data_IF_256931322298
#
_entry.id   IF_256931322298
#
_cell.length_a   1.000
_cell.length_b   1.000
_cell.length_c   1.000
_cell.angle_alpha   90.00
_cell.angle_beta   90.00
_cell.angle_gamma   90.00
#
_symmetry.space_group_name_H-M   'P 1'
#
loop_
_entity.id
_entity.type
_entity.pdbx_description
1 polymer ?
#
# COMPACT_ATOMS: atom_id res chain seq x y z
N UNK A 1 -10.02 20.64 -27.81
CA UNK A 1 -10.19 19.83 -27.60
C UNK A 1 -9.40 19.38 -25.99
N UNK A 2 -10.52 18.95 -25.31
CA UNK A 2 -9.91 18.65 -23.98
C UNK A 2 -9.76 17.23 -23.86
N UNK A 3 -8.32 17.11 -23.65
CA UNK A 3 -7.43 15.39 -23.37
C UNK A 3 -8.29 15.20 -22.44
N UNK A 4 -8.87 14.02 -22.82
CA UNK A 4 -9.85 13.16 -21.45
C UNK A 4 -8.58 13.11 -20.43
N UNK A 5 -8.92 13.32 -19.55
CA UNK A 5 -8.09 13.24 -18.20
C UNK A 5 -8.54 11.65 -17.85
N UNK A 6 -7.89 10.89 -18.49
CA UNK A 6 -8.08 9.20 -17.90
C UNK A 6 -7.51 9.08 -16.64
N UNK A 7 -8.22 9.29 -15.43
CA UNK A 7 -8.57 8.87 -13.98
C UNK A 7 -7.60 7.76 -13.79
N UNK A 8 -6.50 7.47 -13.20
CA UNK A 8 -5.87 5.71 -12.74
C UNK A 8 -5.85 5.96 -11.32
N UNK A 9 -7.15 4.75 -10.76
CA UNK A 9 -7.34 4.06 -9.72
C UNK A 9 -6.25 3.17 -9.20
N UNK A 10 -5.65 3.86 -8.05
CA UNK A 10 -4.64 2.67 -7.46
C UNK A 10 -5.25 2.18 -6.62
N UNK A 11 -5.98 1.52 -6.32
CA UNK A 11 -6.61 0.94 -5.13
C UNK A 11 -6.81 -0.90 -5.33
N UNK A 12 -6.97 -1.57 -4.48
CA UNK A 12 -7.25 -3.14 -4.39
C UNK A 12 -8.80 -3.33 -4.44
N UNK A 13 -9.52 -3.68 -5.46
CA UNK A 13 -10.79 -3.96 -5.34
C UNK A 13 -11.54 -4.54 -4.12
N UNK A 14 -11.07 -4.80 -3.13
CA UNK A 14 -11.87 -5.05 -1.94
C UNK A 14 -11.68 -3.99 -0.76
N UNK A 15 -11.08 -2.69 -1.26
CA UNK A 15 -10.95 -1.90 -0.42
C UNK A 15 -12.15 -1.17 -0.25
N UNK A 16 -12.95 -0.86 1.14
CA UNK A 16 -13.49 0.07 1.24
C UNK A 16 -13.16 1.38 0.93
N UNK A 17 -12.42 1.90 0.82
CA UNK A 17 -11.68 3.04 0.78
C UNK A 17 -11.75 3.07 -1.06
N UNK A 18 -11.04 2.28 -1.60
CA UNK A 18 -11.74 2.19 -3.28
C UNK A 18 -12.47 2.36 -3.56
N UNK A 19 -13.20 1.71 -2.85
CA UNK A 19 -15.01 1.68 -3.11
C UNK A 19 -15.76 2.67 -3.09
N UNK A 20 -15.11 4.08 -2.19
CA UNK A 20 -15.74 5.26 -2.32
C UNK A 20 -14.86 6.32 -3.16
N UNK A 21 -13.93 6.10 -3.61
CA UNK A 21 -13.76 6.55 -4.76
C UNK A 21 -14.08 6.41 -5.85
N UNK A 22 -14.38 4.88 -6.15
CA UNK A 22 -14.94 4.74 -6.88
C UNK A 22 -16.27 5.04 -7.54
N UNK A 23 -17.16 5.19 -6.45
CA UNK A 23 -18.54 5.71 -6.71
C UNK A 23 -18.51 7.02 -6.81
N UNK A 24 -17.37 8.05 -5.91
CA UNK A 24 -17.35 9.32 -6.44
C UNK A 24 -16.80 9.86 -8.01
N UNK A 25 -16.04 8.71 -8.34
CA UNK A 25 -15.51 9.04 -9.93
C UNK A 25 -16.80 8.82 -10.82
N UNK A 26 -17.63 7.61 -10.48
CA UNK A 26 -18.71 7.02 -11.30
C UNK A 26 -19.88 8.46 -11.06
N UNK A 27 -20.35 8.70 -10.17
CA UNK A 27 -21.20 9.93 -10.29
C UNK A 27 -21.00 10.99 -10.61
N UNK A 28 -19.70 11.86 -10.66
CA UNK A 28 -18.77 12.61 -11.25
C UNK A 28 -19.07 12.29 -12.89
N UNK A 29 -19.35 11.54 -13.41
CA UNK A 29 -18.99 10.75 -14.81
C UNK A 29 -17.56 10.90 -15.28
N UNK A 30 -16.52 10.53 -14.47
CA UNK A 30 -15.28 10.82 -14.69
C UNK A 30 -14.77 9.06 -15.11
N UNK A 31 -14.10 9.22 -16.27
CA UNK A 31 -13.65 7.58 -16.90
C UNK A 31 -12.54 7.65 -15.94
N UNK A 32 -12.25 6.25 -15.65
CA UNK A 32 -11.15 5.94 -14.49
C UNK A 32 -10.46 4.04 -14.78
N UNK A 33 -9.21 4.04 -14.74
CA UNK A 33 -8.75 2.72 -14.82
C UNK A 33 -8.26 2.00 -13.81
N UNK A 34 -8.23 0.87 -13.22
CA UNK A 34 -8.02 0.47 -11.78
C UNK A 34 -6.25 -0.19 -12.08
N UNK A 35 -5.76 0.36 -10.91
CA UNK A 35 -4.19 -0.41 -11.28
C UNK A 35 -3.93 -1.45 -10.32
N UNK A 36 -4.20 -1.70 -8.92
CA UNK A 36 -3.51 -2.15 -7.93
C UNK A 36 -4.47 -3.62 -8.25
N UNK A 37 -4.22 -3.84 -9.42
CA UNK A 37 -4.42 -5.69 -9.64
C UNK A 37 -3.41 -6.46 -9.59
N UNK A 38 -1.88 -5.48 -9.55
CA UNK A 38 -0.39 -5.85 -9.87
C UNK A 38 -0.19 -6.66 -8.31
N UNK A 39 -0.80 -5.91 -7.36
CA UNK A 39 -0.12 -6.32 -5.90
C UNK A 39 -1.03 -7.66 -6.04
N UNK A 40 -2.49 -8.48 -6.24
CA UNK A 40 -2.77 -9.22 -6.24
C UNK A 40 -2.52 -10.12 -7.01
N UNK A 41 -1.51 -9.77 -8.20
CA UNK A 41 -0.97 -11.15 -8.95
C UNK A 41 0.46 -11.42 -8.86
N UNK A 42 0.89 -10.84 -7.24
CA UNK A 42 2.29 -11.29 -6.87
C UNK A 42 1.90 -12.67 -5.68
N UNK A 43 0.65 -12.88 -5.64
CA UNK A 43 0.40 -13.77 -4.79
C UNK A 43 -0.23 -14.90 -5.70
N UNK A 44 -0.04 -14.84 -7.45
CA UNK A 44 -0.32 -16.12 -7.94
C UNK A 44 0.80 -16.71 -8.00
N UNK A 45 0.70 -18.40 -7.83
CA UNK A 45 1.73 -19.54 -7.63
C UNK A 45 1.97 -19.86 -9.21
N UNK A 46 4.14 -19.21 -9.14
CA UNK A 46 4.76 -19.64 -10.27
C UNK A 46 4.75 -18.84 -11.36
N UNK A 47 4.21 -16.99 -11.27
CA UNK A 47 4.58 -15.91 -11.63
C UNK A 47 5.40 -15.66 -12.53
N UNK A 48 6.21 -16.37 -13.50
CA UNK A 48 7.40 -15.82 -14.28
C UNK A 48 7.59 -14.69 -14.44
N UNK A 49 6.75 -13.58 -14.34
CA UNK A 49 6.80 -12.15 -14.49
C UNK A 49 6.91 -11.48 -12.85
N UNK A 50 7.41 -12.22 -11.90
CA UNK A 50 7.28 -11.75 -10.57
C UNK A 50 8.35 -10.51 -10.29
N UNK A 51 9.42 -10.25 -11.38
CA UNK A 51 10.24 -9.20 -11.27
C UNK A 51 9.68 -7.91 -11.79
N UNK A 52 8.95 -8.08 -13.10
CA UNK A 52 7.62 -7.04 -13.68
C UNK A 52 7.03 -6.69 -12.75
N UNK A 53 6.73 -7.10 -11.96
CA UNK A 53 5.46 -7.00 -11.12
C UNK A 53 6.16 -6.77 -10.17
N UNK A 54 6.88 -7.14 -9.54
CA UNK A 54 7.83 -5.89 -8.30
C UNK A 54 8.10 -4.52 -8.94
N UNK A 55 8.36 -4.52 -10.23
CA UNK A 55 8.88 -3.18 -10.41
C UNK A 55 7.85 -2.17 -10.47
N UNK A 56 6.37 -2.97 -11.01
CA UNK A 56 5.33 -2.09 -11.20
C UNK A 56 4.48 -1.39 -9.93
N UNK A 57 4.84 -2.62 -9.34
CA UNK A 57 4.52 -1.89 -7.55
C UNK A 57 5.40 -0.88 -7.21
N UNK A 58 6.44 -0.54 -6.85
CA UNK A 58 7.46 0.08 -6.99
C UNK A 58 7.01 1.29 -7.57
N UNK A 59 6.83 1.23 -8.80
CA UNK A 59 6.67 2.64 -9.31
C UNK A 59 5.28 2.90 -8.82
N UNK A 60 4.32 2.68 -8.58
CA UNK A 60 2.93 2.77 -7.60
C UNK A 60 3.23 3.06 -6.73
N UNK A 61 4.29 2.62 -5.87
CA UNK A 61 4.54 2.74 -4.53
C UNK A 61 5.06 4.86 -4.40
N UNK A 62 5.90 4.84 -5.37
CA UNK A 62 6.63 5.86 -5.80
C UNK A 62 5.31 7.27 -5.88
N UNK A 63 4.31 6.73 -7.36
CA UNK A 63 3.63 7.50 -7.03
C UNK A 63 2.51 8.10 -6.04
N UNK A 64 2.36 7.31 -5.32
CA UNK A 64 1.67 7.07 -3.80
C UNK A 64 2.78 8.13 -3.40
N UNK A 65 3.73 8.08 -2.68
CA UNK A 65 4.66 8.65 -1.76
C UNK A 65 4.66 10.28 -2.01
N UNK A 66 5.17 10.24 -3.54
CA UNK A 66 4.74 11.92 -4.25
C UNK A 66 3.19 12.65 -4.19
N UNK A 67 2.72 11.44 -4.02
CA UNK A 67 1.40 12.16 -4.11
C UNK A 67 0.82 12.91 -2.65
N UNK A 68 1.15 11.93 -1.66
CA UNK A 68 1.04 11.88 -0.03
C UNK A 68 1.72 13.45 -0.19
N UNK A 69 3.47 13.10 -0.37
CA UNK A 69 4.34 14.53 -0.18
C UNK A 69 3.60 15.74 -0.54
N UNK A 70 3.13 15.77 -1.58
CA UNK A 70 2.61 17.06 -2.97
C UNK A 70 1.67 17.64 -1.73
N UNK A 71 0.31 16.87 -1.90
CA UNK A 71 -0.58 17.15 -1.07
C UNK A 71 -1.13 17.22 0.48
N UNK A 72 -0.15 16.24 1.00
CA UNK A 72 -0.63 16.98 2.64
C UNK A 72 0.60 17.35 3.42
N UNK A 73 1.94 17.44 2.24
CA UNK A 73 3.20 17.85 3.11
C UNK A 73 3.71 19.06 1.91
N UNK A 74 2.96 19.94 1.56
CA UNK A 74 3.21 20.68 0.28
C UNK A 74 5.10 21.73 0.91
N UNK A 75 5.13 22.04 2.39
CA UNK A 75 5.99 22.66 3.09
C UNK A 75 7.00 21.77 2.92
N UNK A 76 7.57 20.29 2.89
CA UNK A 76 8.65 19.39 3.22
C UNK A 76 7.29 18.43 4.23
N UNK A 77 8.15 17.03 3.93
CA UNK A 77 7.64 16.06 4.86
C UNK A 77 7.93 16.19 6.46
N UNK A 78 7.44 15.39 7.18
CA UNK A 78 7.60 15.37 8.46
C UNK A 78 9.02 14.20 8.86
N UNK A 79 10.11 14.72 9.21
CA UNK A 79 11.02 14.10 9.48
C UNK A 79 10.62 12.53 10.59
N UNK A 80 9.62 13.04 11.51
CA UNK A 80 9.14 11.64 12.64
C UNK A 80 7.85 11.68 12.64
N UNK A 81 7.13 10.88 13.14
CA UNK A 81 5.60 10.46 13.45
C UNK A 81 5.35 10.90 15.18
N UNK A 82 5.03 12.40 14.97
CA UNK A 82 4.35 12.64 16.80
C UNK A 82 3.34 11.60 17.20
N UNK A 83 3.38 10.78 18.16
CA UNK A 83 2.50 9.70 17.87
C UNK A 83 1.01 10.02 19.10
N UNK A 84 1.61 11.30 19.40
CA UNK A 84 0.50 11.81 20.25
C UNK A 84 -0.66 13.00 19.63
N UNK A 85 0.16 12.96 18.11
CA UNK A 85 -1.05 13.29 17.22
C UNK A 85 -1.20 12.45 15.95
N UNK A 86 -1.06 11.52 16.09
CA UNK A 86 -1.57 10.18 14.74
C UNK A 86 -3.02 10.71 14.22
N UNK A 87 -2.75 11.23 12.93
CA UNK A 87 -3.72 11.70 11.94
C UNK A 87 -4.25 10.38 11.40
N UNK A 88 -5.46 10.76 10.73
CA UNK A 88 -6.00 9.88 9.54
C UNK A 88 -5.18 8.98 8.75
N UNK A 89 -4.48 9.64 8.42
CA UNK A 89 -3.55 9.32 7.38
C UNK A 89 -2.24 8.53 7.78
N UNK A 90 -2.18 8.62 9.12
CA UNK A 90 -0.74 7.83 10.03
C UNK A 90 -1.63 5.97 10.10
N UNK A 91 -2.85 6.20 10.72
CA UNK A 91 -3.73 4.96 10.69
C UNK A 91 -3.97 4.39 9.37
N UNK A 92 -4.23 4.95 8.43
CA UNK A 92 -4.03 4.21 6.95
C UNK A 92 -3.17 3.67 6.50
N UNK A 93 -1.82 4.32 6.92
CA UNK A 93 -0.84 4.09 6.13
C UNK A 93 -0.36 2.65 7.14
N UNK A 94 -0.50 2.77 8.20
CA UNK A 94 0.22 1.44 9.21
C UNK A 94 -0.72 0.42 9.35
N UNK A 95 -2.53 0.43 8.62
CA UNK A 95 -3.48 -0.61 8.63
C UNK A 95 -3.18 -1.17 6.94
N UNK A 96 -2.69 -0.23 6.38
CA UNK A 96 -1.96 -0.77 4.83
C UNK A 96 -0.95 -1.57 4.73
N UNK A 97 0.44 -1.03 5.15
CA UNK A 97 1.73 -1.35 5.22
C UNK A 97 2.47 -1.93 6.60
N UNK A 98 1.57 -1.86 7.44
CA UNK A 98 2.35 -2.29 8.97
C UNK A 98 2.98 -3.78 8.84
N UNK A 99 2.31 -4.16 8.10
CA UNK A 99 2.58 -6.14 7.82
C UNK A 99 3.59 -6.23 7.00
N UNK A 100 4.22 -5.70 5.95
CA UNK A 100 4.64 -5.33 4.87
C UNK A 100 6.05 -6.41 4.95
N UNK A 101 6.86 -6.39 6.14
CA UNK A 101 7.71 -7.53 6.40
C UNK A 101 7.49 -9.19 6.31
N UNK A 102 6.01 -9.25 6.64
CA UNK A 102 5.42 -10.89 6.85
C UNK A 102 5.31 -10.67 5.03
N UNK A 103 4.74 -9.88 4.73
CA UNK A 103 4.64 -9.84 2.82
C UNK A 103 5.52 -10.42 1.63
N UNK A 104 7.02 -9.21 2.54
CA UNK A 104 7.99 -9.81 1.74
C UNK A 104 8.78 -11.17 2.10
N UNK A 105 8.35 -11.90 3.18
CA UNK A 105 8.99 -13.18 3.76
C UNK A 105 8.23 -13.97 2.68
N UNK A 106 7.15 -14.07 2.74
CA UNK A 106 6.03 -14.95 2.34
C UNK A 106 6.17 -14.84 0.42
N UNK A 107 6.19 -13.39 -0.48
CA UNK A 107 6.50 -13.47 -1.18
C UNK A 107 8.36 -13.88 -2.00
N UNK A 108 9.22 -13.79 -0.56
CA UNK A 108 10.72 -13.85 -0.94
C UNK A 108 11.09 -12.44 -1.96
N UNK A 109 10.26 -11.19 -1.63
CA UNK A 109 10.88 -10.07 -2.64
C UNK A 109 10.69 -8.83 -1.55
N UNK A 110 11.41 -8.16 -2.07
CA UNK A 110 11.27 -6.44 -1.45
C UNK A 110 10.48 -5.81 -1.75
N UNK A 111 9.62 -5.57 -1.39
CA UNK A 111 8.32 -4.32 -1.57
C UNK A 111 8.44 -2.91 -0.88
N UNK A 112 9.22 -2.91 0.08
CA UNK A 112 9.05 -1.45 0.81
C UNK A 112 10.78 -0.93 1.08
N UNK A 113 11.16 0.28 0.12
CA UNK A 113 12.80 0.15 0.30
C UNK A 113 13.08 1.52 0.55
N UNK A 114 13.66 2.40 1.24
CA UNK A 114 13.93 3.26 2.43
C UNK A 114 14.68 4.15 1.42
N UNK A 115 14.94 3.89 0.33
CA UNK A 115 15.48 4.55 -0.87
C UNK A 115 14.81 5.04 -1.95
N UNK A 116 13.71 4.02 -2.00
CA UNK A 116 12.47 4.08 -3.08
C UNK A 116 11.48 4.63 -2.26
N UNK A 117 11.55 5.07 -1.07
CA UNK A 117 10.13 5.30 -0.72
C UNK A 117 10.53 5.69 0.93
N UNK A 118 11.01 6.58 0.89
CA UNK A 118 11.60 7.19 2.33
C UNK A 118 10.62 7.64 3.03
N UNK A 119 9.43 8.60 2.97
CA UNK A 119 8.71 8.73 3.48
C UNK A 119 7.52 7.58 4.00
N UNK A 120 7.05 6.70 3.45
CA UNK A 120 6.49 5.43 3.74
C UNK A 120 7.54 4.71 4.73
N UNK A 121 8.43 4.34 3.99
CA UNK A 121 9.50 3.42 5.20
C UNK A 121 9.66 4.74 6.44
N UNK A 122 9.54 5.51 6.46
CA UNK A 122 9.89 6.28 7.95
C UNK A 122 8.85 6.02 8.70
N UNK A 123 7.49 6.05 8.02
CA UNK A 123 6.17 6.21 8.53
C UNK A 123 6.52 4.60 9.56
N UNK A 124 6.66 3.57 8.80
CA UNK A 124 7.03 2.22 9.33
C UNK A 124 7.21 1.78 9.98
N UNK A 125 8.76 2.64 10.40
CA UNK A 125 9.86 2.33 11.61
C UNK A 125 9.11 3.09 12.97
N UNK A 126 8.32 3.95 12.58
CA UNK A 126 8.42 5.22 14.10
C UNK A 126 7.16 3.99 14.81
N UNK A 127 5.87 2.99 14.69
CA UNK A 127 5.54 2.09 15.47
C UNK A 127 6.75 1.85 16.66
N UNK A 128 7.87 1.31 16.89
CA UNK A 128 8.76 1.19 17.75
C UNK A 128 9.05 2.04 18.81
N UNK A 129 8.62 3.52 18.11
CA UNK A 129 8.56 4.50 19.67
C UNK A 129 7.27 4.49 19.90
N UNK A 130 6.34 4.11 19.03
CA UNK A 130 4.79 4.43 19.76
C UNK A 130 4.02 3.04 20.77
N UNK A 131 4.51 2.55 21.87
CA UNK A 131 3.67 1.89 22.51
C UNK A 131 2.62 1.69 22.11
N UNK A 132 1.19 2.48 22.14
CA UNK A 132 -0.45 2.03 21.51
C UNK A 132 -0.33 1.24 20.29
N UNK A 133 0.83 1.47 19.00
CA UNK A 133 0.62 0.86 17.79
C UNK A 133 1.34 -0.45 18.12
N UNK A 134 2.59 -0.31 19.01
CA UNK A 134 3.07 -1.68 19.24
C UNK A 134 2.14 -2.73 19.92
N UNK A 135 1.48 -2.17 20.56
CA UNK A 135 -0.32 -3.68 21.63
C UNK A 135 -0.85 -3.54 20.17
N UNK A 136 -1.23 -2.45 19.41
CA UNK A 136 -2.13 -3.52 18.77
C UNK A 136 -1.84 -3.78 17.04
N UNK A 137 -0.21 -3.99 16.94
CA UNK A 137 0.49 -4.82 16.15
C UNK A 137 -0.13 -6.53 16.23
N UNK A 138 -0.49 -6.95 15.25
CA UNK A 138 -0.72 -8.28 14.74
C UNK A 138 0.81 -8.64 15.31
N UNK A 139 0.75 -9.72 15.68
CA UNK A 139 2.06 -10.78 16.03
C UNK A 139 2.55 -11.24 14.49
N UNK A 140 3.71 -10.97 14.04
CA UNK A 140 4.57 -11.21 12.67
C UNK A 140 3.86 -12.50 12.31
N UNK A 141 4.25 -13.67 13.02
CA UNK A 141 4.04 -15.39 12.87
C UNK A 141 2.69 -15.64 12.05
N UNK A 142 1.45 -14.55 12.81
CA UNK A 142 0.27 -14.30 12.64
C UNK A 142 -0.28 -13.42 11.17
N UNK A 143 0.47 -12.76 10.84
CA UNK A 143 0.36 -11.81 9.45
C UNK A 143 1.45 -13.21 8.60
N UNK A 144 2.17 -13.77 8.79
CA UNK A 144 3.37 -14.73 7.84
C UNK A 144 1.57 -15.72 7.78
N UNK A 145 1.26 -16.40 8.87
CA UNK A 145 0.10 -17.18 8.81
C UNK A 145 -1.35 -17.00 7.96
N UNK A 146 -1.65 -16.02 8.10
CA UNK A 146 -2.80 -15.46 7.48
C UNK A 146 -2.55 -15.44 5.54
N UNK A 147 -1.17 -14.98 5.27
CA UNK A 147 -0.58 -14.82 4.35
C UNK A 147 -0.60 -16.28 3.31
N UNK A 148 0.40 -16.75 3.90
CA UNK A 148 0.35 -18.32 3.32
C UNK A 148 -1.12 -18.95 2.89
N UNK A 149 -1.93 -18.85 4.49
CA UNK A 149 -3.31 -19.49 3.95
C UNK A 149 -3.63 -18.54 2.64
N UNK A 150 -3.89 -17.31 2.32
CA UNK A 150 -4.63 -16.87 1.27
C UNK A 150 -4.04 -17.37 0.02
N UNK A 151 -2.91 -17.27 -0.12
CA UNK A 151 -1.66 -17.90 -1.30
C UNK A 151 -1.81 -19.07 -1.82
N UNK A 152 -2.10 -20.30 -0.70
CA UNK A 152 -2.57 -21.39 -0.58
C UNK A 152 -4.26 -21.48 -1.48
N UNK A 153 -4.77 -21.05 -0.65
CA UNK A 153 -6.07 -20.50 -1.13
C UNK A 153 -6.15 -19.88 -2.89
N UNK A 154 -5.35 -19.17 -3.11
CA UNK A 154 -5.34 -18.52 -4.75
C UNK A 154 -4.87 -19.75 -5.66
N UNK A 155 -4.43 -20.98 -4.97
CA UNK A 155 -3.66 -21.87 -5.92
C UNK A 155 -4.72 -22.92 -5.66
N UNK A 156 -5.66 -22.67 -4.95
CA UNK A 156 -6.58 -23.68 -5.25
C UNK A 156 -8.10 -23.93 -6.21
N UNK A 157 -8.09 -23.06 -7.25
CA UNK A 157 -9.04 -23.10 -8.37
C UNK A 157 -8.44 -23.26 -9.34
#
# INVERSE_FOLDING_TARGET
MAEESKVVLHSFFASPYAKRVELALKIKGIPFKYTLQTVSKLYEPNNEGQEKIVEEVHEKLKILEDGVKKFYFPEGSPVHIDAEKLGILDIMVFATFGGYKAQEQVLGVKIIDAEQTPLIFSWLQAPNEVPVIKESAVPHDHLVGLRQFLTQSAGSQ
#
